data_IF_364127844689
#
_entry.id   IF_364127844689
#
_cell.length_a   1.000
_cell.length_b   1.000
_cell.length_c   1.000
_cell.angle_alpha   90.00
_cell.angle_beta   90.00
_cell.angle_gamma   90.00
#
_symmetry.space_group_name_H-M   'P 1'
#
loop_
_entity.id
_entity.type
_entity.pdbx_description
1 polymer ?
#
# COMPACT_ATOMS: atom_id res chain seq x y z
N UNK A 1 -15.10 -6.84 -22.55
CA UNK A 1 -13.93 -5.87 -22.24
C UNK A 1 -13.88 -6.01 -23.17
N UNK A 2 -14.17 -4.41 -23.85
CA UNK A 2 -14.27 -3.70 -24.55
C UNK A 2 -13.48 -2.52 -24.83
N UNK A 3 -12.73 -2.83 -25.79
CA UNK A 3 -12.37 -1.76 -26.67
C UNK A 3 -12.38 -0.01 -26.67
N UNK A 4 -11.69 0.47 -25.33
CA UNK A 4 -11.31 1.80 -24.95
C UNK A 4 -9.70 2.07 -24.78
N UNK A 5 -9.24 1.19 -25.03
CA UNK A 5 -7.03 1.48 -24.54
C UNK A 5 -6.23 1.11 -25.40
N UNK A 6 -6.50 1.59 -26.87
CA UNK A 6 -5.42 1.60 -27.69
C UNK A 6 -4.75 2.51 -28.48
N UNK A 7 -5.38 3.52 -28.37
CA UNK A 7 -4.26 4.82 -29.04
C UNK A 7 -3.61 5.29 -28.24
N UNK A 8 -2.29 5.09 -28.21
CA UNK A 8 -1.14 6.17 -27.49
C UNK A 8 -0.23 5.16 -26.42
N UNK A 9 -0.25 4.31 -26.73
CA UNK A 9 1.07 3.31 -26.04
C UNK A 9 2.32 3.19 -26.92
N UNK A 10 2.93 4.64 -26.13
CA UNK A 10 4.81 5.03 -26.80
C UNK A 10 5.43 3.93 -26.34
N UNK A 11 6.40 3.28 -26.88
CA UNK A 11 7.84 2.56 -25.79
C UNK A 11 8.43 3.45 -25.23
N UNK A 12 7.85 4.73 -24.88
CA UNK A 12 8.74 6.16 -24.24
C UNK A 12 7.82 5.81 -22.98
N UNK A 13 6.61 4.98 -22.84
CA UNK A 13 5.83 5.14 -21.42
C UNK A 13 6.58 4.07 -20.78
N UNK A 14 7.02 2.98 -21.27
CA UNK A 14 7.60 1.81 -20.62
C UNK A 14 8.51 2.51 -19.60
N UNK A 15 10.00 2.91 -20.21
CA UNK A 15 10.80 3.04 -19.78
C UNK A 15 10.87 4.37 -18.29
N UNK A 16 9.46 5.24 -18.30
CA UNK A 16 9.08 5.70 -17.83
C UNK A 16 8.57 5.31 -16.40
N UNK A 17 7.96 4.36 -16.93
CA UNK A 17 6.86 3.48 -15.71
C UNK A 17 8.13 3.03 -14.65
N UNK A 18 9.23 2.53 -15.42
CA UNK A 18 10.27 1.64 -14.72
C UNK A 18 11.21 2.76 -13.76
N UNK A 19 11.36 4.00 -14.68
CA UNK A 19 12.10 5.35 -13.29
C UNK A 19 11.33 5.74 -12.48
N UNK A 20 9.83 6.06 -12.77
CA UNK A 20 9.17 5.74 -11.64
C UNK A 20 8.94 4.98 -10.63
N UNK A 21 8.62 3.77 -10.90
CA UNK A 21 8.68 2.46 -9.90
C UNK A 21 9.72 3.00 -9.23
N UNK A 22 10.93 2.69 -9.85
CA UNK A 22 12.38 2.69 -9.40
C UNK A 22 12.49 4.38 -8.07
N UNK A 23 12.27 4.94 -8.44
CA UNK A 23 12.08 6.16 -7.89
C UNK A 23 11.38 6.01 -6.59
N UNK A 24 10.30 5.30 -6.27
CA UNK A 24 9.24 5.62 -5.54
C UNK A 24 9.73 4.36 -4.15
N UNK A 25 10.32 3.39 -5.23
CA UNK A 25 11.11 2.02 -4.03
C UNK A 25 12.26 2.88 -3.40
N UNK A 26 12.98 3.84 -4.40
CA UNK A 26 14.04 4.06 -3.16
C UNK A 26 13.44 5.16 -2.10
N UNK A 27 12.66 6.19 -3.13
CA UNK A 27 12.19 7.01 -1.51
C UNK A 27 11.85 6.47 -0.58
N UNK A 28 10.69 5.04 -0.74
CA UNK A 28 9.97 4.40 -0.15
C UNK A 28 10.70 3.41 0.96
N UNK A 29 11.37 2.53 0.77
CA UNK A 29 12.32 1.38 0.90
C UNK A 29 13.45 1.84 0.69
N UNK A 30 13.87 2.42 0.27
CA UNK A 30 15.58 2.82 0.04
C UNK A 30 15.80 2.40 1.50
N UNK A 31 15.73 3.37 2.06
CA UNK A 31 16.47 3.52 4.20
C UNK A 31 16.28 2.30 4.82
N UNK A 32 15.19 1.59 4.61
CA UNK A 32 14.47 -0.08 4.83
C UNK A 32 15.61 -1.12 4.72
N UNK A 33 15.56 -0.89 3.32
CA UNK A 33 16.47 -1.78 2.66
C UNK A 33 18.30 -1.86 2.87
N UNK A 34 18.82 -0.72 3.33
CA UNK A 34 19.62 -0.36 3.87
C UNK A 34 19.82 -0.63 4.79
N UNK A 35 19.47 -0.22 6.26
CA UNK A 35 18.89 -0.80 7.47
C UNK A 35 18.93 -2.73 7.51
N UNK A 36 17.88 -3.23 6.79
CA UNK A 36 18.04 -4.29 6.75
C UNK A 36 19.33 -5.18 6.00
N UNK A 37 19.60 -4.64 5.11
CA UNK A 37 20.87 -5.33 4.28
C UNK A 37 22.00 -5.62 5.49
N UNK A 38 22.44 -4.11 6.41
CA UNK A 38 23.68 -4.23 7.66
C UNK A 38 23.09 -4.93 8.34
N UNK A 39 21.48 -5.18 8.85
CA UNK A 39 21.70 -5.95 9.98
C UNK A 39 22.01 -7.71 9.53
N UNK A 40 21.55 -8.13 8.23
CA UNK A 40 21.29 -9.06 7.40
C UNK A 40 23.08 -9.39 7.86
N UNK A 41 24.23 -8.39 6.95
CA UNK A 41 25.34 -8.61 7.27
C UNK A 41 26.34 -8.77 8.60
N UNK A 42 25.61 -7.95 9.85
CA UNK A 42 25.63 -8.47 11.08
C UNK A 42 25.29 -10.34 11.57
N UNK A 43 24.54 -10.13 10.92
CA UNK A 43 23.93 -11.88 11.07
C UNK A 43 24.75 -12.99 10.62
N UNK A 44 25.64 -12.57 9.13
CA UNK A 44 26.72 -12.91 8.78
C UNK A 44 27.86 -13.25 9.31
N UNK A 45 27.97 -12.61 10.69
CA UNK A 45 29.43 -12.08 10.96
C UNK A 45 30.01 -11.03 10.83
N UNK A 46 29.84 -9.98 9.99
CA UNK A 46 30.35 -8.87 9.37
C UNK A 46 30.17 -7.89 10.76
N UNK A 47 30.88 -6.85 10.82
CA UNK A 47 31.52 -5.73 11.47
C UNK A 47 31.23 -4.61 11.11
N UNK A 48 29.56 -3.85 10.30
CA UNK A 48 29.73 -2.79 9.66
C UNK A 48 30.01 -1.63 10.63
N UNK A 49 31.31 -1.08 10.19
CA UNK A 49 31.71 -0.08 11.01
C UNK A 49 30.57 1.02 11.79
N UNK A 50 31.03 2.08 12.41
CA UNK A 50 30.41 3.19 12.94
C UNK A 50 30.12 3.93 12.17
N UNK A 51 30.64 3.94 10.96
CA UNK A 51 30.77 4.93 10.07
C UNK A 51 28.90 4.68 8.72
N UNK A 52 28.11 3.61 9.39
CA UNK A 52 26.93 3.09 8.65
C UNK A 52 25.84 3.80 9.12
N UNK A 53 26.31 4.22 11.17
CA UNK A 53 24.98 4.79 11.38
C UNK A 53 24.89 6.45 10.54
N UNK A 54 26.24 7.09 10.26
CA UNK A 54 25.77 8.11 9.28
C UNK A 54 25.15 8.36 8.06
N UNK A 55 25.90 7.31 7.28
CA UNK A 55 25.16 6.68 6.19
C UNK A 55 24.05 5.88 6.05
N UNK A 56 23.11 5.81 7.33
CA UNK A 56 21.83 4.77 7.51
C UNK A 56 21.23 6.36 7.47
N UNK A 57 21.31 7.30 8.64
CA UNK A 57 20.86 9.07 8.28
C UNK A 57 20.81 10.11 7.10
N UNK A 58 21.98 9.44 6.11
CA UNK A 58 22.41 10.61 4.90
C UNK A 58 21.27 9.73 3.78
N UNK A 59 20.85 8.45 3.96
CA UNK A 59 20.58 7.47 2.96
C UNK A 59 18.60 7.64 3.47
N UNK A 60 18.60 8.08 4.61
CA UNK A 60 16.90 8.50 4.93
C UNK A 60 16.51 9.87 4.63
N UNK A 61 17.68 10.66 4.87
CA UNK A 61 17.45 12.26 4.69
C UNK A 61 17.27 12.82 2.87
N UNK A 62 18.27 11.90 2.53
CA UNK A 62 18.35 11.62 0.78
C UNK A 62 16.92 11.41 0.49
N UNK A 63 16.43 10.62 1.03
CA UNK A 63 15.23 9.89 0.55
C UNK A 63 14.15 10.59 0.16
N UNK A 64 13.76 11.40 1.51
CA UNK A 64 13.18 12.05 2.10
C UNK A 64 12.99 13.74 1.21
N UNK A 65 14.10 13.98 1.27
CA UNK A 65 14.40 15.22 0.04
C UNK A 65 14.00 15.00 -0.97
N UNK A 66 14.32 14.27 -1.84
CA UNK A 66 13.92 13.28 -2.83
C UNK A 66 12.82 13.08 -3.22
N UNK A 67 12.12 12.49 -1.81
CA UNK A 67 10.43 12.30 -2.13
C UNK A 67 9.51 13.67 -1.82
N UNK A 68 10.06 14.94 -1.28
CA UNK A 68 9.69 16.04 -0.77
C UNK A 68 9.40 17.25 -2.00
N UNK A 69 11.05 17.04 -2.58
CA UNK A 69 11.56 18.01 -3.93
C UNK A 69 10.77 17.21 -5.46
N UNK A 70 9.96 15.99 -5.36
CA UNK A 70 9.81 15.27 -6.28
C UNK A 70 8.05 15.48 -6.10
N UNK A 71 7.60 15.41 -5.30
CA UNK A 71 6.00 16.07 -4.84
C UNK A 71 5.78 17.43 -5.15
N UNK A 72 6.92 18.45 -4.50
CA UNK A 72 6.75 19.61 -4.82
C UNK A 72 6.51 19.87 -6.51
N UNK A 73 7.59 19.48 -7.08
CA UNK A 73 7.46 19.16 -8.48
C UNK A 73 5.97 18.81 -9.33
N UNK A 74 5.99 17.75 -9.15
CA UNK A 74 4.39 17.27 -9.24
C UNK A 74 3.38 18.58 -9.11
N UNK A 75 3.17 19.20 -7.87
CA UNK A 75 2.28 19.49 -7.83
C UNK A 75 2.24 21.17 -8.62
N UNK A 76 3.33 21.86 -8.87
CA UNK A 76 4.32 22.48 -9.58
C UNK A 76 3.86 22.39 -10.92
N UNK A 77 3.91 21.35 -11.39
CA UNK A 77 3.65 21.32 -13.40
C UNK A 77 1.99 21.14 -13.51
N UNK A 78 1.59 21.28 -12.22
CA UNK A 78 0.15 20.85 -12.38
C UNK A 78 -0.59 21.98 -13.02
N UNK A 79 -0.58 22.28 -14.14
CA UNK A 79 -1.22 23.33 -14.73
C UNK A 79 -2.50 23.64 -14.91
N UNK A 80 -3.35 22.83 -13.85
CA UNK A 80 -4.61 23.72 -13.96
C UNK A 80 -5.40 23.70 -12.36
N UNK A 81 -4.62 23.74 -11.69
CA UNK A 81 -5.04 24.49 -10.21
C UNK A 81 -5.89 26.30 -10.25
N UNK A 82 -6.57 26.40 -10.87
CA UNK A 82 -7.78 27.62 -10.82
C UNK A 82 -7.43 29.01 -10.03
N UNK A 83 -6.78 27.75 -8.69
CA UNK A 83 -6.99 28.76 -7.45
C UNK A 83 -4.98 28.97 -6.91
N UNK A 84 -4.72 29.58 -7.14
CA UNK A 84 -2.94 29.96 -6.57
C UNK A 84 -3.18 29.81 -5.11
N UNK A 85 -3.89 30.20 -4.31
CA UNK A 85 -3.91 29.62 -2.84
C UNK A 85 -3.62 28.45 -2.76
N UNK A 86 -4.68 27.43 -3.03
CA UNK A 86 -4.63 25.96 -2.88
C UNK A 86 -3.44 25.56 -3.50
N UNK A 87 -2.73 26.18 -4.56
CA UNK A 87 -1.79 25.14 -5.26
C UNK A 87 -0.17 26.08 -3.62
N UNK A 88 -0.42 27.40 -3.17
CA UNK A 88 0.29 27.31 -2.03
C UNK A 88 0.23 26.36 -1.39
N UNK A 89 -0.79 26.19 -0.63
CA UNK A 89 -1.73 25.08 0.46
C UNK A 89 -0.47 24.13 0.32
N UNK A 90 -1.01 23.90 -0.96
CA UNK A 90 -0.19 22.22 -1.21
C UNK A 90 0.75 22.18 -1.41
N UNK A 91 2.13 23.35 -1.49
CA UNK A 91 3.12 23.23 -1.28
C UNK A 91 3.96 23.03 -0.28
N UNK A 92 3.26 24.42 0.80
CA UNK A 92 3.45 24.18 1.94
C UNK A 92 3.28 23.05 2.58
N UNK A 93 2.27 22.31 2.75
CA UNK A 93 1.76 21.42 3.38
C UNK A 93 2.82 19.94 2.70
N UNK A 94 3.48 20.26 1.76
CA UNK A 94 4.55 18.81 0.87
C UNK A 94 5.79 19.65 1.98
N UNK A 95 5.98 20.77 1.94
CA UNK A 95 7.30 20.85 2.46
C UNK A 95 7.11 20.66 4.17
N UNK A 96 6.20 21.04 4.83
CA UNK A 96 5.64 20.99 6.29
C UNK A 96 5.74 19.17 6.24
N UNK A 97 5.40 18.53 5.58
CA UNK A 97 5.69 17.30 5.74
C UNK A 97 7.02 16.68 5.60
N UNK A 98 7.77 17.02 4.68
CA UNK A 98 9.19 17.03 4.57
C UNK A 98 10.08 17.39 5.70
N UNK A 99 9.96 18.07 5.82
CA UNK A 99 10.37 19.28 6.94
C UNK A 99 10.52 18.60 8.57
N UNK A 100 9.09 18.33 8.59
CA UNK A 100 8.87 17.48 9.93
C UNK A 100 9.24 16.11 9.69
N UNK A 101 9.57 15.43 8.75
CA UNK A 101 10.25 13.99 8.74
C UNK A 101 11.65 14.13 8.75
N UNK A 102 12.14 14.61 8.09
CA UNK A 102 13.38 15.62 8.27
C UNK A 102 14.36 15.94 9.99
N UNK A 103 13.50 16.44 10.27
CA UNK A 103 13.38 17.09 11.71
C UNK A 103 13.11 16.19 12.44
N UNK A 104 12.51 14.64 12.44
CA UNK A 104 12.68 14.27 13.41
C UNK A 104 13.87 12.88 13.15
N UNK A 105 14.38 12.92 12.31
CA UNK A 105 15.26 12.16 12.08
C UNK A 105 16.77 12.53 12.48
N UNK A 106 17.07 14.31 12.23
CA UNK A 106 18.06 14.93 12.41
C UNK A 106 18.19 15.35 13.30
N UNK A 107 17.08 16.01 13.96
CA UNK A 107 17.27 16.27 15.39
C UNK A 107 17.49 15.15 16.49
N UNK A 108 17.53 13.95 16.14
CA UNK A 108 17.52 12.45 16.83
C UNK A 108 17.53 12.77 18.51
N UNK A 109 16.19 13.71 18.70
CA UNK A 109 15.79 14.26 20.53
C UNK A 109 15.29 12.60 20.61
N UNK A 110 16.60 12.26 21.28
CA UNK A 110 16.62 10.95 22.33
C UNK A 110 17.11 11.74 23.75
N UNK A 111 15.80 12.61 23.38
CA UNK A 111 15.74 13.83 25.21
C UNK A 111 15.93 12.15 26.10
N UNK A 112 16.98 11.73 26.79
CA UNK A 112 17.26 10.96 27.65
C UNK A 112 16.26 9.69 27.94
N UNK A 113 16.03 8.76 27.04
CA UNK A 113 15.20 7.56 26.88
C UNK A 113 14.44 7.53 25.99
N UNK A 114 13.55 8.40 25.04
CA UNK A 114 12.29 8.42 24.51
C UNK A 114 12.74 8.77 22.94
N UNK A 115 13.27 8.20 22.57
CA UNK A 115 13.60 8.03 20.99
C UNK A 115 11.78 8.44 20.22
N UNK A 116 11.78 9.40 19.85
CA UNK A 116 10.71 9.54 19.08
C UNK A 116 10.89 9.73 17.68
N UNK A 117 10.85 7.64 16.98
CA UNK A 117 10.66 7.84 15.61
C UNK A 117 9.37 7.66 15.04
N UNK A 118 8.81 8.91 14.91
CA UNK A 118 7.46 9.06 14.54
C UNK A 118 7.58 9.24 13.03
N UNK A 119 7.25 7.23 12.48
CA UNK A 119 7.16 7.78 10.84
C UNK A 119 5.65 7.86 10.14
N UNK A 120 5.19 9.35 11.27
CA UNK A 120 3.40 9.83 10.34
C UNK A 120 3.86 10.62 9.07
N UNK A 121 4.67 11.75 9.55
CA UNK A 121 4.83 12.24 8.46
C UNK A 121 5.95 12.03 6.72
N UNK A 122 6.38 11.01 6.75
CA UNK A 122 7.22 9.94 6.21
C UNK A 122 5.97 9.40 5.30
N UNK A 123 4.91 8.81 5.99
CA UNK A 123 3.30 7.91 5.62
C UNK A 123 3.02 8.87 4.55
N UNK A 124 2.40 10.08 5.29
CA UNK A 124 1.36 10.67 4.45
C UNK A 124 2.46 11.48 3.34
N UNK A 125 3.59 12.01 3.74
CA UNK A 125 4.33 12.21 1.84
C UNK A 125 4.26 11.72 1.39
N UNK A 126 4.41 9.77 1.63
CA UNK A 126 5.11 9.12 0.61
C UNK A 126 3.23 8.25 -0.16
N UNK A 127 2.32 8.79 0.83
CA UNK A 127 1.13 8.58 0.32
C UNK A 127 0.50 9.78 -0.66
N UNK A 128 0.97 10.70 -0.55
CA UNK A 128 0.56 11.94 -1.42
C UNK A 128 1.22 12.20 -2.65
N UNK A 129 2.89 11.38 -2.59
CA UNK A 129 3.76 11.30 -3.80
C UNK A 129 3.25 10.56 -4.48
N UNK A 130 2.55 9.23 -3.97
CA UNK A 130 1.94 8.10 -5.14
C UNK A 130 0.70 8.81 -5.78
N UNK A 131 0.01 9.53 -4.71
CA UNK A 131 -1.05 10.07 -5.66
C UNK A 131 -0.78 10.93 -6.67
N UNK A 132 -0.18 11.56 -6.02
CA UNK A 132 -0.04 12.54 -6.92
C UNK A 132 0.97 11.96 -8.44
N UNK A 133 1.75 10.94 -8.31
CA UNK A 133 2.51 10.24 -9.37
C UNK A 133 1.28 9.63 -10.39
N UNK A 134 0.50 9.17 -9.55
CA UNK A 134 -0.73 8.44 -10.29
C UNK A 134 -2.17 8.83 -10.98
N UNK A 135 -1.87 9.99 -10.75
CA UNK A 135 -2.48 11.48 -11.16
C UNK A 135 -1.56 11.98 -12.40
N UNK A 136 -0.44 12.58 -12.58
CA UNK A 136 0.01 12.81 -13.30
C UNK A 136 0.20 11.74 -14.96
N UNK A 137 -0.28 10.50 -14.25
CA UNK A 137 -0.31 9.56 -15.57
C UNK A 137 -1.58 9.43 -15.84
N UNK A 138 -2.80 10.39 -15.53
CA UNK A 138 -3.97 10.12 -15.81
C UNK A 138 -4.50 8.53 -15.18
N UNK A 139 -3.97 8.08 -14.16
CA UNK A 139 -4.58 7.06 -13.32
C UNK A 139 -5.27 7.22 -12.00
N UNK A 140 -6.57 7.17 -12.34
CA UNK A 140 -7.39 7.65 -10.81
C UNK A 140 -7.37 6.97 -9.85
N UNK A 141 -7.33 7.38 -9.02
CA UNK A 141 -7.17 6.59 -7.18
C UNK A 141 -8.28 5.21 -6.99
N UNK A 142 -9.61 5.53 -8.23
CA UNK A 142 -10.20 4.02 -7.90
C UNK A 142 -9.70 2.87 -8.56
N UNK A 143 -8.49 3.30 -9.25
CA UNK A 143 -7.43 2.09 -9.84
C UNK A 143 -7.04 1.17 -8.69
N UNK A 144 -6.05 2.19 -7.49
CA UNK A 144 -5.16 1.61 -6.87
C UNK A 144 -6.21 0.66 -5.25
N UNK A 145 -7.52 0.97 -5.65
CA UNK A 145 -8.43 0.20 -4.63
C UNK A 145 -8.74 0.91 -3.53
N UNK A 146 -8.71 1.89 -3.48
CA UNK A 146 -9.10 2.69 -2.04
C UNK A 146 -10.61 2.97 -1.30
N UNK A 147 -11.32 3.21 -2.87
CA UNK A 147 -12.81 2.97 -3.13
C UNK A 147 -13.12 1.91 -3.61
N UNK A 148 -14.47 1.39 -3.23
CA UNK A 148 -14.97 0.51 -3.72
C UNK A 148 -15.41 0.88 -4.85
N UNK A 149 -15.19 0.07 -6.20
CA UNK A 149 -15.70 0.43 -7.09
C UNK A 149 -17.22 0.41 -7.82
N UNK A 150 -18.04 0.86 -7.63
CA UNK A 150 -19.44 0.30 -7.06
C UNK A 150 -20.23 0.52 -8.55
N UNK A 151 -19.37 0.88 -9.75
CA UNK A 151 -19.83 0.80 -11.17
C UNK A 151 -19.18 -0.08 -11.78
N UNK A 152 -18.91 -1.26 -11.58
CA UNK A 152 -18.28 -2.29 -12.83
C UNK A 152 -19.46 -3.51 -12.47
N UNK A 153 -20.76 -3.84 -13.61
CA UNK A 153 -21.13 -4.66 -13.18
C UNK A 153 -20.81 -6.49 -13.88
N UNK A 154 -20.72 -7.36 -13.09
CA UNK A 154 -19.61 -8.35 -13.34
C UNK A 154 -18.01 -8.63 -12.72
N UNK A 155 -18.12 -7.96 -12.19
CA UNK A 155 -17.06 -8.38 -10.89
C UNK A 155 -17.64 -8.77 -9.48
N UNK A 156 -17.11 -10.17 -9.03
CA UNK A 156 -17.41 -11.17 -7.79
C UNK A 156 -17.76 -10.06 -6.93
N UNK A 157 -18.91 -10.37 -6.00
CA UNK A 157 -19.54 -9.69 -5.50
C UNK A 157 -18.60 -10.40 -3.73
N UNK A 158 -17.41 -10.31 -4.04
CA UNK A 158 -16.79 -10.97 -3.34
C UNK A 158 -16.93 -10.09 -1.66
N UNK A 159 -17.33 -10.45 -0.42
CA UNK A 159 -17.66 -9.36 1.03
C UNK A 159 -16.76 -9.18 1.29
N UNK A 160 -16.34 -7.81 1.50
CA UNK A 160 -15.30 -7.52 1.85
C UNK A 160 -14.91 -7.96 3.16
N UNK A 161 -15.39 -8.12 4.05
CA UNK A 161 -14.61 -9.24 5.16
C UNK A 161 -14.25 -10.72 4.87
N UNK A 162 -14.39 -11.06 3.33
CA UNK A 162 -13.67 -12.17 3.13
C UNK A 162 -12.27 -11.43 2.92
N UNK A 163 -11.97 -10.73 2.55
CA UNK A 163 -10.68 -10.26 2.06
C UNK A 163 -9.88 -9.92 3.25
N UNK A 164 -10.40 -9.23 4.57
CA UNK A 164 -9.97 -8.98 5.65
C UNK A 164 -9.53 -10.37 6.88
N UNK A 165 -10.48 -11.36 6.34
CA UNK A 165 -9.93 -12.32 6.95
C UNK A 165 -9.27 -13.05 6.18
N UNK A 166 -8.80 -13.06 4.89
CA UNK A 166 -7.95 -13.48 4.32
C UNK A 166 -6.37 -13.18 4.29
N UNK A 167 -6.59 -11.75 4.41
CA UNK A 167 -5.50 -11.00 4.94
C UNK A 167 -4.71 -11.20 6.34
N UNK A 168 -5.61 -11.55 7.32
CA UNK A 168 -5.42 -11.81 8.43
C UNK A 168 -4.68 -12.97 8.70
N UNK A 169 -5.70 -14.52 7.99
CA UNK A 169 -4.94 -15.46 7.92
C UNK A 169 -3.78 -15.71 7.57
N UNK A 170 -3.44 -14.99 6.06
CA UNK A 170 -2.22 -15.05 5.56
C UNK A 170 -0.69 -14.46 6.52
N UNK A 171 -1.22 -13.17 7.03
CA UNK A 171 -0.48 -12.99 8.40
C UNK A 171 -0.12 -13.93 9.40
N UNK A 172 -1.34 -14.76 9.98
CA UNK A 172 -0.87 -15.59 11.50
C UNK A 172 -0.24 -16.85 10.37
N UNK A 173 -0.68 -17.17 9.24
CA UNK A 173 0.41 -18.38 8.46
C UNK A 173 1.72 -17.87 8.44
N UNK A 174 2.43 -16.98 7.92
CA UNK A 174 3.31 -16.59 7.94
C UNK A 174 4.25 -16.00 9.33
N UNK A 175 3.62 -15.51 10.27
CA UNK A 175 4.01 -15.80 11.91
C UNK A 175 4.37 -17.38 12.26
N UNK A 176 3.83 -18.02 11.90
CA UNK A 176 3.42 -19.30 11.99
C UNK A 176 4.77 -19.71 11.17
N UNK A 177 4.78 -19.64 10.21
CA UNK A 177 5.90 -19.99 9.20
C UNK A 177 7.57 -19.36 9.61
N UNK A 178 7.57 -18.27 10.05
CA UNK A 178 8.77 -17.56 10.69
C UNK A 178 9.26 -18.16 11.82
N UNK A 179 8.07 -18.72 12.94
CA UNK A 179 8.37 -19.55 14.67
C UNK A 179 8.82 -20.52 14.07
N UNK A 180 8.56 -21.58 12.80
CA UNK A 180 8.87 -22.85 12.46
C UNK A 180 10.69 -22.67 11.88
N UNK A 181 10.80 -21.91 11.31
CA UNK A 181 12.39 -21.39 10.73
C UNK A 181 13.21 -20.99 12.00
N UNK A 182 12.55 -19.99 12.73
CA UNK A 182 13.46 -20.00 13.98
C UNK A 182 13.58 -21.12 15.17
N UNK A 183 12.86 -22.02 14.70
CA UNK A 183 13.15 -23.35 15.83
C UNK A 183 14.15 -24.37 14.86
N UNK A 184 13.59 -24.27 13.63
CA UNK A 184 14.44 -25.29 12.31
C UNK A 184 16.07 -25.28 12.26
N UNK A 185 15.97 -23.44 12.52
CA UNK A 185 17.47 -22.68 11.98
C UNK A 185 18.01 -21.68 12.95
N UNK A 186 18.29 -22.06 14.60
CA UNK A 186 18.26 -20.89 15.38
C UNK A 186 19.46 -20.19 15.09
N UNK A 187 21.01 -20.96 14.09
CA UNK A 187 21.70 -19.89 13.85
C UNK A 187 21.70 -18.93 12.45
N UNK A 188 20.46 -19.02 12.07
CA UNK A 188 20.30 -18.27 10.78
C UNK A 188 19.46 -17.08 11.16
N UNK A 189 18.88 -17.13 12.26
CA UNK A 189 17.67 -15.80 12.90
C UNK A 189 18.14 -15.32 14.07
N UNK A 190 18.11 -13.77 14.21
CA UNK A 190 18.28 -12.91 15.18
C UNK A 190 18.02 -13.18 16.59
N UNK A 191 18.81 -13.45 17.76
CA UNK A 191 18.00 -13.77 18.92
C UNK A 191 17.23 -12.36 19.34
N UNK A 192 17.29 -11.18 18.74
CA UNK A 192 16.82 -10.74 18.94
C UNK A 192 15.30 -10.76 18.98
N UNK A 193 14.12 -9.79 19.32
CA UNK A 193 12.93 -9.54 19.22
C UNK A 193 12.19 -8.60 17.97
N UNK A 194 11.62 -9.03 17.41
CA UNK A 194 11.36 -8.33 16.30
C UNK A 194 10.92 -6.64 16.51
N UNK A 195 10.62 -6.22 17.61
CA UNK A 195 10.49 -5.02 17.80
C UNK A 195 11.62 -4.53 18.96
N UNK A 196 12.22 -5.33 19.12
CA UNK A 196 13.89 -4.76 19.92
C UNK A 196 14.64 -4.17 18.52
N UNK A 197 14.45 -5.13 17.24
CA UNK A 197 15.03 -5.04 16.09
C UNK A 197 15.02 -3.75 15.20
N UNK A 198 13.65 -3.60 15.36
CA UNK A 198 13.00 -2.07 14.75
C UNK A 198 13.02 -0.81 15.88
N UNK A 199 13.67 -1.03 16.79
CA UNK A 199 13.84 0.34 17.94
C UNK A 199 12.14 0.71 18.07
N UNK A 200 11.47 -0.07 18.62
CA UNK A 200 10.05 -0.52 19.29
C UNK A 200 9.99 0.37 20.43
N UNK A 201 10.60 1.00 21.92
CA UNK A 201 10.48 1.03 22.93
C UNK A 201 8.95 1.31 23.70
N UNK A 202 7.96 1.86 23.02
CA UNK A 202 7.07 2.75 23.52
C UNK A 202 5.69 2.22 22.59
N UNK A 203 4.56 2.29 23.09
CA UNK A 203 3.00 2.19 22.44
C UNK A 203 3.03 3.13 21.50
N UNK A 204 3.43 4.25 21.37
CA UNK A 204 3.06 5.35 20.57
C UNK A 204 4.37 5.36 19.15
N UNK A 205 5.28 5.09 19.43
CA UNK A 205 6.38 4.34 18.16
C UNK A 205 5.89 3.26 17.40
N UNK A 206 5.11 2.25 18.76
CA UNK A 206 4.36 0.91 17.68
C UNK A 206 3.41 1.32 16.66
N UNK A 207 2.61 2.12 17.09
CA UNK A 207 1.51 3.01 16.28
C UNK A 207 2.45 3.49 15.35
N UNK A 208 2.69 4.18 15.24
CA UNK A 208 3.16 5.18 14.24
C UNK A 208 4.38 4.27 12.97
N UNK A 209 4.56 3.45 13.91
CA UNK A 209 5.55 2.40 12.58
C UNK A 209 4.68 1.44 12.12
N UNK A 210 3.64 0.84 12.79
CA UNK A 210 2.58 -0.14 12.44
C UNK A 210 1.70 0.72 11.00
N UNK A 211 1.43 1.83 11.22
CA UNK A 211 0.54 2.64 10.07
C UNK A 211 1.76 2.80 8.57
N UNK A 212 2.56 3.57 9.67
CA UNK A 212 3.90 3.89 8.45
C UNK A 212 3.98 2.17 7.52
N UNK A 213 4.32 1.58 7.99
CA UNK A 213 4.84 0.11 7.48
C UNK A 213 3.66 -0.43 6.32
N UNK A 214 1.93 -0.46 7.47
CA UNK A 214 1.19 -0.52 6.16
C UNK A 214 0.96 0.06 4.82
N UNK A 215 1.35 1.33 4.87
CA UNK A 215 0.87 2.68 3.53
C UNK A 215 1.96 2.48 3.25
N UNK A 216 3.24 1.83 3.62
CA UNK A 216 4.46 2.08 2.64
C UNK A 216 4.73 0.37 1.92
N UNK A 217 4.57 -0.40 2.58
CA UNK A 217 4.14 -1.95 1.84
C UNK A 217 3.14 -1.88 1.22
N UNK A 218 1.90 -1.39 0.93
CA UNK A 218 0.80 -2.10 0.40
C UNK A 218 0.30 -0.94 -0.16
N UNK A 219 0.86 0.71 0.19
CA UNK A 219 0.24 1.21 -1.04
C UNK A 219 1.43 1.85 -1.72
N UNK A 220 2.52 1.96 -1.65
CA UNK A 220 3.79 2.43 -2.40
C UNK A 220 4.27 1.20 -2.82
N UNK A 221 4.62 0.15 -2.36
CA UNK A 221 5.36 -1.38 -2.88
C UNK A 221 4.15 -2.05 -3.43
N UNK A 222 3.26 -2.44 -3.17
CA UNK A 222 2.40 -3.19 -3.67
C UNK A 222 1.19 -2.59 -5.13
N UNK A 223 0.49 -1.66 -4.41
CA UNK A 223 -0.71 -1.09 -4.65
C UNK A 223 -0.09 0.09 -6.19
N UNK A 224 0.91 0.92 -5.72
CA UNK A 224 1.64 1.81 -6.82
C UNK A 224 2.47 1.16 -7.93
N UNK A 225 3.22 0.08 -7.43
CA UNK A 225 4.17 -0.45 -8.62
C UNK A 225 3.12 -1.58 -9.18
N UNK A 226 2.15 -2.00 -8.63
CA UNK A 226 1.83 -3.13 -9.76
C UNK A 226 0.44 -1.98 -10.67
N UNK A 227 0.01 -0.80 -9.70
CA UNK A 227 -0.84 -0.26 -10.94
C UNK A 227 0.17 0.64 -12.12
N UNK A 228 1.06 0.75 -11.74
CA UNK A 228 1.85 2.08 -12.91
C UNK A 228 2.62 1.10 -13.50
N UNK A 229 3.15 -0.27 -13.09
CA UNK A 229 3.62 -1.45 -13.94
C UNK A 229 2.21 -1.86 -14.63
N UNK A 230 1.35 -2.55 -14.68
CA UNK A 230 0.59 -2.49 -15.35
C UNK A 230 -0.16 -1.69 -16.45
N UNK A 231 -0.14 -0.61 -16.00
CA UNK A 231 -0.70 0.90 -17.00
C UNK A 231 0.20 0.85 -18.45
N UNK A 232 1.51 0.26 -17.71
CA UNK A 232 2.95 0.24 -19.03
C UNK A 232 2.60 -0.82 -19.83
N UNK A 233 1.59 -1.36 -19.49
CA UNK A 233 1.68 -3.47 -19.98
C UNK A 233 2.75 -4.16 -19.90
N UNK A 234 3.41 -4.13 -18.46
CA UNK A 234 4.60 -4.83 -18.44
C UNK A 234 3.98 -6.46 -18.08
N UNK A 235 4.70 -7.28 -18.20
CA UNK A 235 4.52 -8.88 -18.04
C UNK A 235 4.24 -8.80 -16.90
N UNK A 236 3.09 -9.82 -16.57
CA UNK A 236 2.97 -10.14 -15.58
C UNK A 236 3.85 -10.64 -14.33
N UNK A 237 4.75 -11.08 -14.60
CA UNK A 237 5.64 -11.60 -13.72
C UNK A 237 6.22 -10.44 -13.02
N UNK A 238 6.77 -9.46 -13.91
CA UNK A 238 7.73 -8.20 -13.03
C UNK A 238 6.70 -7.94 -12.07
N UNK A 239 5.21 -7.23 -11.79
CA UNK A 239 4.73 -6.70 -11.40
C UNK A 239 3.76 -7.59 -9.97
N UNK A 240 4.43 -8.76 -9.74
CA UNK A 240 4.14 -9.56 -9.61
C UNK A 240 5.32 -9.78 -8.23
N UNK A 241 6.21 -10.31 -8.97
CA UNK A 241 7.76 -10.34 -8.25
C UNK A 241 8.53 -9.29 -7.62
N UNK A 242 8.17 -8.25 -8.43
CA UNK A 242 9.03 -6.73 -7.73
C UNK A 242 8.46 -6.50 -6.19
N UNK A 243 6.92 -6.50 -6.07
CA UNK A 243 6.46 -6.14 -4.76
C UNK A 243 7.34 -7.43 -3.77
N UNK A 244 6.90 -8.71 -3.94
CA UNK A 244 7.52 -9.89 -3.12
C UNK A 244 9.02 -9.54 -2.90
N UNK A 245 9.83 -9.15 -3.77
CA UNK A 245 11.57 -9.23 -3.10
C UNK A 245 11.71 -8.43 -2.91
N UNK A 246 11.11 -7.05 -2.82
CA UNK A 246 11.54 -5.63 -2.11
C UNK A 246 10.71 -6.04 -0.45
N UNK A 247 9.69 -7.05 -0.81
CA UNK A 247 9.33 -7.26 0.73
C UNK A 247 10.15 -8.17 1.51
N UNK A 248 10.38 -8.91 0.99
CA UNK A 248 11.50 -10.29 1.51
C UNK A 248 12.62 -9.38 1.82
N UNK A 249 13.43 -8.49 1.02
CA UNK A 249 14.53 -7.67 1.24
C UNK A 249 14.50 -6.53 2.33
N UNK A 250 13.32 -6.13 2.50
CA UNK A 250 13.02 -5.35 3.76
C UNK A 250 12.84 -5.80 4.83
N UNK A 251 12.77 -7.26 5.15
CA UNK A 251 12.93 -7.85 6.01
C UNK A 251 14.09 -8.93 6.69
N UNK A 252 15.34 -8.98 5.50
CA UNK A 252 16.66 -9.83 6.01
C UNK A 252 16.90 -9.58 7.11
N UNK A 253 16.98 -8.07 8.03
CA UNK A 253 17.16 -8.29 9.44
C UNK A 253 16.64 -9.44 10.24
N UNK A 254 16.05 -10.36 9.16
CA UNK A 254 14.83 -11.40 10.04
C UNK A 254 16.20 -12.79 9.81
N UNK A 255 16.76 -13.10 8.79
CA UNK A 255 17.48 -13.79 8.77
C UNK A 255 16.72 -14.49 7.72
N UNK A 256 16.77 -16.27 7.77
CA UNK A 256 16.53 -17.02 6.83
C UNK A 256 14.66 -17.06 6.98
N UNK A 257 14.13 -16.57 8.24
CA UNK A 257 12.62 -16.18 8.41
C UNK A 257 12.17 -14.94 7.39
N UNK A 258 13.02 -14.53 7.26
CA UNK A 258 12.72 -13.14 5.99
C UNK A 258 11.83 -14.23 4.66
N UNK A 259 12.29 -15.45 4.64
CA UNK A 259 11.65 -16.02 3.15
C UNK A 259 10.22 -16.68 3.69
N UNK A 260 10.13 -16.50 5.17
CA UNK A 260 8.12 -16.64 5.08
C UNK A 260 7.32 -15.05 4.40
N UNK A 261 7.99 -14.41 4.39
CA UNK A 261 7.64 -13.13 3.90
C UNK A 261 6.88 -13.11 2.20
N UNK A 262 7.45 -14.37 1.53
CA UNK A 262 7.38 -14.80 0.27
C UNK A 262 5.80 -15.02 0.24
N UNK A 263 5.05 -15.80 1.10
CA UNK A 263 3.79 -15.96 1.54
C UNK A 263 2.82 -14.58 1.29
N UNK A 264 3.42 -13.78 2.20
CA UNK A 264 2.44 -12.53 2.36
C UNK A 264 2.69 -11.67 1.56
N UNK A 265 3.71 -11.21 1.03
CA UNK A 265 4.06 -10.75 -0.46
C UNK A 265 3.22 -11.24 -1.68
N UNK A 266 3.62 -12.60 -1.83
CA UNK A 266 2.36 -13.24 -2.73
C UNK A 266 1.08 -13.52 -2.96
N UNK A 267 0.46 -13.90 -1.57
CA UNK A 267 -0.34 -13.58 -1.10
C UNK A 267 -1.54 -12.20 -1.44
N UNK A 268 -0.56 -10.70 -0.83
CA UNK A 268 -1.04 -9.95 -0.24
C UNK A 268 -1.32 -9.43 -2.04
N UNK A 269 -0.53 -9.60 -3.13
CA UNK A 269 -0.17 -9.37 -4.45
C UNK A 269 -1.35 -10.04 -5.18
N UNK A 270 -1.78 -11.21 -4.71
CA UNK A 270 -3.25 -11.74 -5.62
C UNK A 270 -4.16 -11.21 -5.08
N UNK A 271 -4.57 -11.03 -3.91
CA UNK A 271 -5.13 -10.71 -3.26
C UNK A 271 -5.90 -9.33 -3.74
N UNK A 272 -4.73 -8.49 -3.97
CA UNK A 272 -5.08 -6.99 -4.79
C UNK A 272 -5.09 -7.22 -6.22
N UNK A 273 -4.64 -8.24 -7.01
CA UNK A 273 -4.77 -8.21 -8.61
C UNK A 273 -6.24 -8.55 -8.27
N UNK A 274 -6.75 -9.75 -7.60
CA UNK A 274 -8.16 -10.66 -7.75
C UNK A 274 -8.74 -9.34 -7.31
N UNK A 275 -9.00 -9.24 -6.48
CA UNK A 275 -10.16 -7.56 -5.61
C UNK A 275 -10.24 -6.41 -6.04
N UNK A 276 -8.58 -5.85 -6.24
CA UNK A 276 -8.30 -4.43 -6.16
C UNK A 276 -8.95 -3.45 -5.20
N UNK A 277 -8.59 -3.89 -4.20
CA UNK A 277 -9.23 -3.51 -2.70
C UNK A 277 -8.19 -2.97 -1.75
N UNK A 278 -7.47 -2.48 -1.68
CA UNK A 278 -6.15 -2.03 -0.85
C UNK A 278 -6.53 -1.87 0.70
N UNK A 279 -7.67 -0.97 0.67
CA UNK A 279 -7.98 -0.37 1.81
C UNK A 279 -8.74 -1.74 3.12
N UNK A 280 -8.52 -2.63 2.80
CA UNK A 280 -8.89 -4.03 3.92
C UNK A 280 -7.46 -4.58 4.21
N UNK A 281 -6.22 -4.37 2.89
CA UNK A 281 -5.10 -5.11 3.03
C UNK A 281 -4.20 -4.30 4.03
N UNK A 282 -4.44 -2.59 3.74
CA UNK A 282 -3.73 -2.03 4.56
C UNK A 282 -4.37 -2.06 5.77
N UNK A 283 -5.32 -1.89 6.27
CA UNK A 283 -6.01 -1.82 7.26
C UNK A 283 -5.48 -2.96 8.75
N UNK A 284 -5.65 -4.51 7.58
CA UNK A 284 -5.52 -5.93 8.37
C UNK A 284 -3.85 -5.87 8.91
N UNK A 285 -3.37 -5.31 7.77
CA UNK A 285 -1.99 -5.47 7.96
C UNK A 285 -1.00 -4.36 9.10
N UNK A 286 -1.50 -3.27 9.16
CA UNK A 286 -1.56 -2.09 10.36
C UNK A 286 -1.85 -2.72 11.50
N UNK A 287 -3.00 -3.34 11.55
CA UNK A 287 -3.62 -3.85 12.64
C UNK A 287 -2.67 -5.03 13.25
N UNK A 288 -2.39 -5.78 12.32
CA UNK A 288 -1.33 -7.13 12.73
C UNK A 288 -0.05 -6.56 13.42
N UNK A 289 0.11 -5.85 12.38
CA UNK A 289 1.70 -5.29 13.42
C UNK A 289 1.85 -4.72 14.35
N UNK A 290 0.16 -4.39 15.14
CA UNK A 290 0.55 -3.55 16.50
C UNK A 290 0.17 -4.96 17.30
N UNK A 291 1.00 -6.14 17.52
CA UNK A 291 0.60 -6.84 18.25
C UNK A 291 -0.99 -7.63 18.52
N UNK A 292 -0.80 -8.56 19.79
CA UNK A 292 -2.63 -9.26 19.69
C UNK A 292 -3.41 -8.37 19.87
N UNK A 293 -3.05 -7.20 20.99
CA UNK A 293 -4.94 -6.14 20.86
C UNK A 293 -5.21 -6.12 19.27
N UNK A 294 -3.85 -5.55 18.65
CA UNK A 294 -4.42 -5.21 17.28
C UNK A 294 -5.13 -6.42 16.33
N UNK A 295 -4.43 -7.66 16.57
CA UNK A 295 -4.77 -8.87 16.20
C UNK A 295 -6.40 -8.98 16.59
N UNK A 296 -6.84 -9.10 17.76
CA UNK A 296 -8.30 -8.79 18.41
C UNK A 296 -8.80 -7.81 17.46
N UNK A 297 -8.42 -6.53 17.62
CA UNK A 297 -9.26 -5.63 16.57
C UNK A 297 -9.47 -5.98 15.54
N UNK A 298 -8.47 -6.58 14.66
CA UNK A 298 -8.45 -6.71 13.31
C UNK A 298 -9.72 -7.91 12.87
N UNK A 299 -9.69 -8.85 13.86
CA UNK A 299 -10.57 -9.98 14.56
C UNK A 299 -12.07 -9.12 14.68
N UNK A 300 -11.97 -8.13 15.03
CA UNK A 300 -13.82 -7.48 15.76
C UNK A 300 -14.32 -7.19 14.36
N UNK A 301 -13.00 -5.95 13.64
CA UNK A 301 -13.63 -5.54 12.19
C UNK A 301 -13.89 -6.13 11.34
N UNK A 302 -13.43 -7.19 11.45
CA UNK A 302 -14.08 -8.50 9.91
C UNK A 302 -15.37 -9.03 10.44
N UNK A 303 -15.48 -9.36 11.94
CA UNK A 303 -16.62 -10.00 12.23
C UNK A 303 -17.52 -9.04 11.95
N UNK A 304 -17.54 -7.23 12.29
CA UNK A 304 -18.28 -6.77 12.57
C UNK A 304 -19.02 -6.36 10.91
N UNK A 305 -17.83 -6.27 10.23
CA UNK A 305 -17.87 -6.22 8.66
C UNK A 305 -19.10 -7.00 7.99
N UNK A 306 -18.66 -8.23 8.65
CA UNK A 306 -19.41 -9.71 8.12
C UNK A 306 -20.85 -9.39 8.05
N UNK A 307 -20.98 -9.17 9.82
CA UNK A 307 -22.48 -9.12 10.16
C UNK A 307 -23.27 -8.20 9.09
N UNK A 308 -22.66 -6.63 9.18
CA UNK A 308 -22.94 -5.78 8.60
C UNK A 308 -23.56 -6.56 6.90
N UNK A 309 -22.59 -7.02 6.30
CA UNK A 309 -23.03 -7.56 4.75
C UNK A 309 -23.88 -8.39 5.14
N UNK A 310 -24.67 -9.30 5.73
CA UNK A 310 -25.31 -10.32 6.15
C UNK A 310 -26.34 -9.77 6.58
N UNK A 311 -26.55 -8.97 6.72
CA UNK A 311 -27.96 -8.05 7.59
C UNK A 311 -28.32 -7.21 5.95
N UNK A 312 -27.10 -6.68 5.30
CA UNK A 312 -27.65 -6.22 4.03
C UNK A 312 -28.49 -6.85 2.89
N UNK A 313 -27.54 -8.11 2.36
CA UNK A 313 -27.94 -9.03 1.99
C UNK A 313 -29.23 -9.61 2.03
N UNK A 314 -29.91 -9.94 3.49
CA UNK A 314 -31.67 -10.37 3.91
C UNK A 314 -32.31 -9.04 3.47
N UNK A 315 -32.03 -7.87 3.99
CA UNK A 315 -33.05 -7.30 3.35
C UNK A 315 -33.10 -7.09 1.85
N UNK A 316 -32.10 -7.18 1.16
CA UNK A 316 -32.32 -6.78 -0.43
C UNK A 316 -33.07 -8.67 -1.14
N UNK A 317 -32.88 -9.49 -0.26
CA UNK A 317 -33.56 -10.85 -0.22
C UNK A 317 -35.04 -11.13 0.27
N UNK A 318 -35.21 -9.62 1.52
CA UNK A 318 -37.04 -9.49 1.57
C UNK A 318 -37.58 -8.39 1.00
N UNK A 319 -36.89 -8.01 0.07
CA UNK A 319 -37.88 -6.64 -0.20
C UNK A 319 -39.20 -7.87 -1.67
N UNK A 320 -39.93 -7.29 -1.41
CA UNK A 320 -41.28 -7.77 -2.35
C UNK A 320 -40.31 -7.32 -3.26
N UNK A 321 -40.44 -8.69 -4.66
CA UNK A 321 -40.12 -8.19 -5.55
C UNK A 321 -41.51 -7.30 -6.52
N UNK A 322 -41.23 -6.14 -6.70
CA UNK A 322 -41.88 -5.49 -7.11
C UNK A 322 -42.78 -6.49 -8.70
N UNK A 323 -44.44 -6.22 -8.18
CA UNK A 323 -45.47 -7.30 -8.93
C UNK A 323 -44.81 -7.44 -10.14
N UNK A 324 -44.43 -8.50 -11.02
CA UNK A 324 -43.76 -8.59 -12.42
C UNK A 324 -45.10 -7.63 -13.07
N UNK A 325 -45.35 -6.33 -13.24
CA UNK A 325 -45.73 -5.55 -14.31
C UNK A 325 -45.78 -6.49 -15.61
N UNK A 326 -46.88 -7.77 -15.96
CA UNK A 326 -47.30 -8.43 -17.06
C UNK A 326 -47.74 -7.52 -17.91
N UNK A 327 -47.90 -6.36 -18.25
CA UNK A 327 -47.92 -5.31 -19.12
C UNK A 327 -47.18 -5.90 -20.21
N UNK A 328 -47.76 -6.69 -21.43
CA UNK A 328 -47.04 -6.62 -22.66
C UNK A 328 -46.91 -5.58 -23.08
N UNK A 329 -45.67 -5.42 -24.07
CA UNK A 329 -45.20 -4.08 -24.58
C UNK A 329 -46.23 -3.56 -25.24
N UNK A 330 -46.86 -2.59 -25.09
CA UNK A 330 -48.25 -2.09 -25.80
C UNK A 330 -47.46 -1.51 -27.48
N UNK A 331 -47.70 -2.48 -28.35
CA UNK A 331 -46.71 -2.65 -29.99
C UNK A 331 -47.21 -0.88 -29.88
N UNK A 332 -46.44 0.44 -30.29
CA UNK A 332 -46.46 1.28 -30.12
C UNK A 332 -45.96 1.58 -31.74
N UNK A 333 -45.88 0.42 -32.42
CA UNK A 333 -46.08 0.58 -33.94
C UNK A 333 -47.24 1.47 -34.96
N UNK A 334 -48.29 0.96 -34.49
CA UNK A 334 -49.79 1.72 -35.06
C UNK A 334 -49.76 2.99 -35.44
N UNK A 335 -48.71 3.97 -34.88
CA UNK A 335 -49.29 5.49 -34.88
C UNK A 335 -48.66 6.44 -36.08
N UNK A 336 -47.98 6.25 -36.94
CA UNK A 336 -47.18 7.18 -37.59
C UNK A 336 -47.74 6.73 -39.62
N UNK A 337 -48.82 6.32 -39.58
CA UNK A 337 -49.22 6.46 -41.22
C UNK A 337 -49.74 6.95 -41.68
N UNK A 338 -50.39 8.56 -40.68
CA UNK A 338 -52.35 9.21 -40.76
C UNK A 338 -51.61 10.76 -40.98
N UNK A 339 -50.72 10.88 -41.40
CA UNK A 339 -50.33 12.36 -42.11
C UNK A 339 -49.36 12.69 -43.25
N UNK A 340 -49.97 12.28 -44.12
CA UNK A 340 -49.66 13.06 -45.41
C UNK A 340 -51.37 12.62 -46.44
N UNK A 341 -51.69 14.00 -46.27
CA UNK A 341 -52.95 14.22 -47.59
C UNK A 341 -52.62 15.58 -48.01
#
# INVERSE_FOLDING_TARGET
>A
MTTFDHAIRGRGDTRRAYRTVVALIACAAGPTLWSSGLRFARLLGADPGVWTVDVTRAVHAGCTIAAGLWLLALIDTRSRMDWPSRRALQLLGAAALAAADLTDRMTGLQTDGTATDYRLPSAFLLVWLVREVLLHRDIGLARLGVRPNAGRPGRSAVPTWHIYGLVLLLFVTAAVAMNYLRLAFPGLVPAESQLTAIGVDNPLTLITRCVWTAFVEEVVVTGAVITLLRAADRPAWEWVLLPVTVRVLGHLYLGISATAQILVGAGVVYLYIVHRRLAPIVLVHGLYSSGPAGIALAIGVTGAVGIRDLIRSRRHSSAPRAPRTDTPPVDSAAAKESSSR
#
